data_IF_495555930857
#
_entry.id   IF_495555930857
#
_cell.length_a   1.000
_cell.length_b   1.000
_cell.length_c   1.000
_cell.angle_alpha   90.00
_cell.angle_beta   90.00
_cell.angle_gamma   90.00
#
_symmetry.space_group_name_H-M   'P 1'
#
loop_
_entity.id
_entity.type
_entity.pdbx_description
1 polymer ?
#
# COMPACT_ATOMS: atom_id res chain seq x y z
N UNK A 1 0.71 -49.66 20.71
CA UNK A 1 -0.47 -48.85 20.57
C UNK A 1 0.22 -47.31 20.85
N UNK A 2 0.58 -47.46 21.77
CA UNK A 2 2.19 -45.91 21.72
C UNK A 2 2.10 -45.15 20.90
N UNK A 3 2.88 -45.96 19.61
CA UNK A 3 3.92 -45.24 18.54
C UNK A 3 2.24 -44.37 17.76
N UNK A 4 0.93 -45.02 17.52
CA UNK A 4 0.42 -44.44 16.61
C UNK A 4 -0.39 -43.28 17.38
N UNK A 5 -0.39 -43.12 19.01
CA UNK A 5 -0.15 -41.91 19.90
C UNK A 5 0.58 -40.95 19.83
N UNK A 6 1.78 -41.31 19.19
CA UNK A 6 2.77 -40.01 19.61
C UNK A 6 3.01 -39.26 17.49
N UNK A 7 2.47 -40.12 16.72
CA UNK A 7 2.30 -39.41 15.66
C UNK A 7 0.81 -38.58 15.11
N UNK A 8 -0.02 -39.30 16.25
CA UNK A 8 -1.12 -37.93 15.88
C UNK A 8 -0.59 -36.42 16.83
N UNK A 9 -0.02 -36.50 17.78
CA UNK A 9 0.33 -35.86 18.81
C UNK A 9 0.98 -34.81 18.14
N UNK A 10 2.07 -35.22 17.46
CA UNK A 10 3.09 -34.22 16.50
C UNK A 10 2.06 -33.99 14.97
N UNK A 11 1.46 -34.65 14.67
CA UNK A 11 0.46 -34.14 13.33
C UNK A 11 -0.33 -32.84 13.74
N UNK A 12 -0.94 -33.09 15.16
CA UNK A 12 -1.90 -32.22 15.90
C UNK A 12 -0.91 -30.47 15.82
N UNK A 13 0.60 -30.88 16.29
CA UNK A 13 0.95 -29.94 16.75
C UNK A 13 1.50 -28.97 15.55
N UNK A 14 2.15 -29.54 14.48
CA UNK A 14 2.57 -29.27 13.22
C UNK A 14 1.26 -28.22 12.76
N UNK A 15 -0.01 -29.17 12.62
CA UNK A 15 -1.20 -28.37 12.48
C UNK A 15 -1.16 -27.57 12.68
N UNK A 16 -1.80 -26.98 14.29
CA UNK A 16 -1.27 -26.06 15.37
C UNK A 16 -0.26 -24.56 14.62
N UNK A 17 0.61 -25.22 14.54
CA UNK A 17 1.97 -24.17 14.00
C UNK A 17 1.73 -23.54 12.71
N UNK A 18 1.37 -24.67 12.01
CA UNK A 18 0.76 -23.72 10.40
C UNK A 18 -0.44 -23.37 10.93
N UNK A 19 -1.21 -23.53 11.72
CA UNK A 19 -2.46 -22.52 11.53
C UNK A 19 -1.97 -21.39 12.39
N UNK A 20 -1.59 -20.87 13.62
CA UNK A 20 -0.80 -19.82 14.23
C UNK A 20 0.29 -18.71 12.86
N UNK A 21 1.06 -19.86 12.41
CA UNK A 21 2.09 -18.88 11.81
C UNK A 21 1.06 -18.24 10.44
N UNK A 22 -0.01 -18.95 9.95
CA UNK A 22 -1.20 -18.07 8.95
C UNK A 22 -1.78 -17.40 9.59
N UNK A 23 -2.20 -17.60 11.47
CA UNK A 23 -3.13 -16.41 12.07
C UNK A 23 -1.89 -15.00 12.46
N UNK A 24 -0.52 -15.13 11.88
CA UNK A 24 0.08 -13.95 12.38
C UNK A 24 -0.17 -12.90 11.85
N UNK A 25 -0.56 -11.57 12.11
CA UNK A 25 -0.99 -10.35 11.68
C UNK A 25 0.23 -10.04 11.07
N UNK A 26 0.05 -9.28 10.06
CA UNK A 26 1.52 -8.82 9.57
C UNK A 26 1.46 -7.32 10.40
N UNK A 27 2.98 -7.42 10.98
CA UNK A 27 3.09 -5.94 11.76
C UNK A 27 1.93 -4.35 11.13
N UNK A 28 1.24 -4.03 11.84
CA UNK A 28 0.65 -3.32 11.62
C UNK A 28 1.72 -1.77 11.62
N UNK A 29 1.71 -2.26 10.52
CA UNK A 29 2.38 -0.43 10.43
C UNK A 29 1.53 0.68 11.13
N UNK A 30 1.96 1.08 12.13
CA UNK A 30 1.40 1.96 12.52
C UNK A 30 2.13 3.53 12.70
N UNK A 31 1.46 4.96 13.36
CA UNK A 31 2.02 6.11 13.28
C UNK A 31 2.68 5.59 14.39
N UNK A 32 4.26 6.25 14.44
CA UNK A 32 5.32 6.41 15.97
C UNK A 32 4.54 7.58 16.95
N UNK A 33 4.58 7.18 18.37
CA UNK A 33 4.28 8.52 19.30
C UNK A 33 5.06 9.55 18.84
N UNK A 34 4.54 10.69 18.51
CA UNK A 34 5.13 11.90 18.38
C UNK A 34 5.71 11.94 17.12
N UNK A 35 5.22 11.49 16.21
CA UNK A 35 5.17 11.65 14.52
C UNK A 35 4.68 12.56 14.34
N UNK A 36 5.23 13.40 13.26
CA UNK A 36 4.58 14.68 12.58
C UNK A 36 4.59 14.31 11.21
N UNK A 37 3.56 14.82 10.70
CA UNK A 37 3.33 15.00 8.97
C UNK A 37 4.62 15.11 8.10
N UNK A 38 4.92 14.67 7.28
CA UNK A 38 5.97 14.95 6.52
C UNK A 38 7.17 13.77 6.92
N UNK A 39 7.30 13.45 8.14
CA UNK A 39 8.02 12.39 8.99
C UNK A 39 8.69 11.17 7.91
N UNK A 40 9.60 10.75 7.66
CA UNK A 40 10.31 9.73 6.46
C UNK A 40 11.27 9.31 7.74
N UNK A 41 10.58 7.28 8.14
CA UNK A 41 11.78 7.22 9.13
C UNK A 41 11.91 5.81 8.14
N UNK A 42 13.47 5.84 8.13
CA UNK A 42 14.22 4.92 7.40
C UNK A 42 14.95 3.80 8.37
N UNK A 43 14.87 2.63 7.90
CA UNK A 43 16.29 1.69 7.87
C UNK A 43 16.78 1.11 6.92
N UNK A 44 17.97 0.59 7.16
CA UNK A 44 18.54 0.65 5.82
C UNK A 44 17.84 -1.22 5.88
N UNK A 45 17.60 -1.88 4.65
CA UNK A 45 17.09 -2.92 4.67
C UNK A 45 17.59 -3.91 3.27
N UNK A 46 17.03 -5.09 2.54
CA UNK A 46 17.44 -5.74 1.71
C UNK A 46 16.10 -5.68 0.60
N UNK A 47 16.18 -5.86 -0.12
CA UNK A 47 14.75 -6.03 -1.43
C UNK A 47 14.92 -7.04 -2.50
N UNK A 48 14.20 -8.01 -2.48
CA UNK A 48 14.45 -8.98 -3.03
C UNK A 48 13.24 -9.29 -4.67
N UNK A 49 14.21 -9.00 -5.48
CA UNK A 49 13.65 -9.10 -6.92
C UNK A 49 13.37 -10.76 -7.36
N UNK A 50 12.66 -10.87 -8.52
CA UNK A 50 13.11 -11.98 -8.98
C UNK A 50 14.00 -12.94 -9.15
N UNK A 51 15.10 -11.81 -9.66
CA UNK A 51 16.65 -12.05 -10.39
C UNK A 51 17.64 -12.04 -9.46
N UNK A 52 17.38 -10.96 -8.47
CA UNK A 52 18.49 -10.52 -7.14
C UNK A 52 18.03 -10.01 -6.06
N UNK A 53 19.45 -9.58 -5.34
CA UNK A 53 18.94 -9.22 -3.82
C UNK A 53 19.36 -7.33 -3.81
N UNK A 54 18.72 -6.48 -3.98
CA UNK A 54 19.51 -5.05 -3.90
C UNK A 54 19.65 -4.78 -2.52
N UNK A 55 20.36 -3.57 -1.84
CA UNK A 55 21.03 -2.60 -1.03
C UNK A 55 19.27 -1.97 -1.39
N UNK A 56 18.32 -1.67 -0.18
CA UNK A 56 17.42 -0.73 -0.12
C UNK A 56 17.35 0.41 1.25
N UNK A 57 16.77 1.07 1.04
CA UNK A 57 16.14 1.42 2.49
C UNK A 57 14.45 1.57 2.60
N UNK A 58 13.98 1.26 3.98
CA UNK A 58 12.34 0.04 3.99
C UNK A 58 12.38 1.00 5.26
N UNK A 59 10.72 2.01 4.84
CA UNK A 59 10.72 2.89 5.97
C UNK A 59 8.85 3.32 5.94
N UNK A 60 8.70 4.26 6.87
CA UNK A 60 7.55 4.56 6.93
C UNK A 60 7.53 6.31 6.86
N UNK A 61 6.61 6.49 5.90
CA UNK A 61 6.09 7.90 5.27
C UNK A 61 4.98 8.04 6.24
N UNK A 62 5.09 9.47 6.83
CA UNK A 62 3.71 9.63 8.22
C UNK A 62 3.12 10.92 7.27
N UNK A 63 1.83 10.61 7.23
CA UNK A 63 1.25 11.69 6.53
C UNK A 63 -0.25 12.21 6.58
N UNK A 64 -0.73 13.46 6.59
CA UNK A 64 -1.94 13.69 7.57
C UNK A 64 -3.07 12.45 6.42
N UNK A 65 -4.22 11.68 6.83
CA UNK A 65 -5.24 11.36 6.24
C UNK A 65 -6.05 12.18 5.28
N UNK A 66 -6.38 13.60 6.10
CA UNK A 66 -6.93 14.31 4.84
C UNK A 66 -6.56 15.80 5.25
N UNK A 67 -6.07 16.27 4.12
CA UNK A 67 -5.10 17.41 3.89
C UNK A 67 -6.10 18.47 4.20
N UNK A 68 -7.27 18.64 3.76
CA UNK A 68 -7.89 19.49 3.73
C UNK A 68 -8.74 19.70 4.92
N UNK A 69 -8.55 19.13 6.20
CA UNK A 69 -9.10 19.15 7.18
C UNK A 69 -7.21 18.77 8.48
N UNK A 70 -6.88 20.11 9.22
CA UNK A 70 -5.58 20.42 9.56
C UNK A 70 -5.81 19.75 11.35
N UNK A 71 -6.58 18.93 11.51
CA UNK A 71 -7.04 18.29 12.40
C UNK A 71 -7.22 16.97 12.54
N UNK A 72 -6.90 16.33 11.15
CA UNK A 72 -7.26 14.82 10.72
C UNK A 72 -6.01 13.81 11.40
N UNK A 73 -6.72 12.50 11.67
CA UNK A 73 -5.50 12.15 12.23
C UNK A 73 -4.24 11.66 10.84
N UNK A 74 -2.98 10.98 11.61
CA UNK A 74 -2.16 10.58 10.98
C UNK A 74 -1.84 9.14 10.27
N UNK A 75 -1.61 9.12 9.16
CA UNK A 75 -1.88 8.12 8.66
C UNK A 75 0.22 7.33 8.87
N UNK A 76 0.47 6.10 8.98
CA UNK A 76 1.66 5.58 8.04
C UNK A 76 1.86 4.90 7.38
N UNK A 77 2.35 4.69 6.60
CA UNK A 77 2.69 4.14 4.55
C UNK A 77 3.84 3.74 4.29
N UNK A 78 4.15 2.56 4.12
CA UNK A 78 5.49 2.39 3.65
C UNK A 78 5.92 2.70 2.40
N UNK A 79 7.32 2.62 2.60
CA UNK A 79 8.27 3.07 1.96
C UNK A 79 9.20 2.24 1.49
N UNK A 80 9.99 2.09 0.18
CA UNK A 80 11.06 1.60 -0.05
C UNK A 80 11.92 2.59 -0.90
N UNK A 81 12.79 2.60 -0.85
CA UNK A 81 14.07 2.92 -1.59
C UNK A 81 14.89 2.03 -2.15
N UNK A 82 14.71 1.27 -3.45
CA UNK A 82 15.29 0.24 -3.97
C UNK A 82 17.02 1.10 -4.03
N UNK A 83 17.61 0.68 -4.03
CA UNK A 83 19.16 1.40 -4.73
C UNK A 83 19.54 1.05 -6.04
N UNK A 84 19.89 2.09 -6.76
CA UNK A 84 20.51 1.68 -8.14
C UNK A 84 22.23 1.02 -7.57
N UNK A 85 22.37 0.50 -8.96
CA UNK A 85 24.01 -0.40 -8.80
C UNK A 85 25.14 0.76 -8.99
N UNK A 86 24.78 1.73 -9.58
CA UNK A 86 25.91 2.75 -10.23
C UNK A 86 25.85 3.83 -8.63
N UNK A 87 27.21 3.89 -8.74
CA UNK A 87 27.36 4.84 -7.54
C UNK A 87 27.11 6.35 -7.92
N UNK A 88 26.57 7.00 -8.49
CA UNK A 88 26.00 8.35 -9.20
C UNK A 88 25.12 7.55 -9.94
N UNK A 89 23.92 7.59 -9.54
CA UNK A 89 22.36 6.81 -10.18
C UNK A 89 21.77 8.30 -10.81
N UNK A 90 21.13 8.30 -11.70
CA UNK A 90 20.20 9.38 -12.37
C UNK A 90 19.30 9.83 -11.50
N UNK A 91 18.38 10.05 -11.89
CA UNK A 91 16.68 10.77 -11.46
C UNK A 91 15.70 9.24 -10.94
N UNK A 92 15.56 9.36 -9.44
CA UNK A 92 15.45 7.90 -9.33
C UNK A 92 13.57 7.83 -10.45
N UNK A 93 13.10 6.45 -10.23
CA UNK A 93 11.44 6.21 -10.37
C UNK A 93 11.03 5.72 -9.65
N UNK A 94 9.69 6.32 -9.63
CA UNK A 94 8.45 6.01 -8.60
C UNK A 94 7.95 5.54 -9.32
N UNK A 95 7.09 4.66 -8.74
CA UNK A 95 6.66 3.44 -9.56
C UNK A 95 4.69 3.63 -8.90
N UNK A 96 3.74 3.68 -9.87
CA UNK A 96 2.49 3.68 -9.89
C UNK A 96 2.04 2.54 -10.28
N UNK A 97 1.69 1.37 -9.89
CA UNK A 97 1.09 0.16 -9.93
C UNK A 97 -0.61 0.42 -10.45
N UNK A 98 -0.89 -0.69 -11.15
CA UNK A 98 -2.30 -0.73 -11.52
C UNK A 98 -3.27 -1.16 -10.26
N UNK A 99 -4.61 -1.15 -10.96
CA UNK A 99 -6.11 -1.70 -10.00
C UNK A 99 -6.16 -1.29 -9.31
N UNK A 100 -7.13 -0.62 -9.06
CA UNK A 100 -7.97 0.01 -7.21
C UNK A 100 -7.43 -1.12 -6.63
N UNK A 101 -7.27 -0.56 -4.97
CA UNK A 101 -7.61 -1.96 -4.20
C UNK A 101 -6.25 -2.47 -4.72
N UNK A 102 -5.09 -2.65 -5.11
CA UNK A 102 -3.98 -3.51 -5.66
C UNK A 102 -2.81 -2.64 -4.80
N UNK A 103 -1.54 -3.46 -3.52
CA UNK A 103 -1.09 -2.55 -3.37
C UNK A 103 -0.01 -2.47 -4.39
N UNK A 104 0.76 -1.01 -3.83
CA UNK A 104 2.17 -1.19 -4.49
C UNK A 104 3.22 -1.09 -4.02
N UNK A 105 3.50 -2.33 -3.24
CA UNK A 105 4.86 -2.73 -2.57
C UNK A 105 5.25 -4.05 -3.15
N UNK A 106 4.66 -4.56 -4.14
CA UNK A 106 4.96 -5.38 -4.54
C UNK A 106 5.49 -5.53 -6.11
N UNK A 107 6.22 -4.55 -6.55
CA UNK A 107 6.96 -4.36 -7.68
C UNK A 107 8.11 -5.13 -8.00
N UNK A 108 8.61 -5.43 -9.30
CA UNK A 108 9.87 -6.41 -9.27
C UNK A 108 10.41 -5.14 -10.55
N UNK A 109 11.26 -4.24 -9.96
CA UNK A 109 11.88 -3.19 -11.03
C UNK A 109 12.68 -4.15 -11.96
N UNK A 110 13.19 -3.94 -13.24
CA UNK A 110 13.86 -4.19 -14.20
C UNK A 110 15.19 -4.29 -13.79
N UNK A 111 16.14 -5.01 -13.80
CA UNK A 111 17.86 -5.22 -13.64
C UNK A 111 18.66 -3.76 -14.56
N UNK A 112 17.72 -3.62 -15.71
CA UNK A 112 18.47 -2.66 -16.62
C UNK A 112 18.07 -1.18 -16.30
N UNK A 113 16.75 -1.23 -15.56
CA UNK A 113 16.40 0.26 -14.71
C UNK A 113 17.39 0.52 -13.77
N UNK A 114 17.61 -0.56 -13.05
CA UNK A 114 18.02 -0.74 -11.89
C UNK A 114 19.78 -0.09 -11.47
N UNK A 115 20.28 -0.53 -12.57
CA UNK A 115 21.49 -0.26 -12.81
C UNK A 115 21.75 1.23 -12.95
N UNK A 116 20.56 1.84 -13.19
CA UNK A 116 21.31 3.57 -13.26
C UNK A 116 20.30 4.50 -12.42
N UNK A 117 19.36 3.72 -11.94
CA UNK A 117 17.45 4.55 -11.03
C UNK A 117 17.69 3.86 -9.71
N UNK A 118 17.11 4.71 -9.05
CA UNK A 118 16.12 3.93 -8.03
C UNK A 118 15.28 4.05 -8.07
N UNK A 119 15.00 3.20 -7.19
CA UNK A 119 13.33 3.12 -7.32
C UNK A 119 12.74 3.22 -5.76
N UNK A 120 11.25 3.68 -6.36
CA UNK A 120 11.07 4.57 -4.75
C UNK A 120 9.61 3.59 -4.72
N UNK A 121 9.08 2.96 -4.40
CA UNK A 121 7.96 2.47 -3.50
C UNK A 121 6.93 3.32 -2.85
N UNK A 122 6.03 3.75 -2.99
CA UNK A 122 5.34 4.47 -1.82
C UNK A 122 4.21 3.29 -1.59
N UNK A 123 3.65 2.77 -0.39
CA UNK A 123 2.31 2.72 -0.07
C UNK A 123 1.15 3.25 -0.24
N UNK A 124 -0.12 2.77 -0.84
CA UNK A 124 -1.55 3.68 -1.34
C UNK A 124 -1.87 3.76 0.08
N UNK A 125 -2.48 4.88 0.48
CA UNK A 125 -3.42 4.79 1.58
C UNK A 125 -4.50 4.03 1.18
N UNK A 126 -5.30 3.50 2.09
CA UNK A 126 -6.35 2.50 2.06
C UNK A 126 -6.04 1.36 1.47
N UNK A 127 -4.93 1.25 1.73
CA UNK A 127 -4.35 -0.83 0.78
C UNK A 127 -3.72 -0.80 1.24
N UNK A 128 -2.01 0.19 1.51
CA UNK A 128 -0.85 -0.32 2.29
C UNK A 128 -1.37 0.27 3.39
N UNK A 129 -0.28 0.30 4.59
CA UNK A 129 0.09 0.87 5.54
C UNK A 129 -0.76 0.70 6.89
N UNK A 130 -1.17 1.76 7.65
CA UNK A 130 -1.87 1.48 8.97
C UNK A 130 -3.12 2.19 8.54
N UNK A 131 -4.14 2.58 7.52
CA UNK A 131 -4.93 2.45 7.61
C UNK A 131 -5.79 1.75 5.97
N UNK A 132 -6.25 0.64 5.94
CA UNK A 132 -6.80 -0.09 5.11
C UNK A 132 -7.98 0.07 5.00
N UNK A 133 -8.55 -0.15 3.79
CA UNK A 133 -10.27 0.32 3.57
C UNK A 133 -10.74 -1.15 3.11
N UNK A 134 -10.28 -2.03 3.44
CA UNK A 134 -11.35 -4.05 3.41
C UNK A 134 -12.11 -3.34 4.03
N UNK A 135 -13.13 -4.07 2.76
CA UNK A 135 -14.85 -4.30 2.72
C UNK A 135 -15.13 -5.58 2.20
N UNK A 136 -14.66 -6.59 3.76
CA UNK A 136 -15.31 -7.47 3.54
C UNK A 136 -16.86 -8.25 3.29
N UNK A 137 -17.60 -7.08 4.05
CA UNK A 137 -19.22 -7.01 3.75
C UNK A 137 -19.07 -7.04 1.86
N UNK A 138 -18.55 -6.10 1.38
CA UNK A 138 -18.72 -6.05 -0.19
C UNK A 138 -18.02 -7.25 -1.15
N UNK A 139 -17.19 -7.68 -0.55
CA UNK A 139 -16.52 -8.80 -0.94
C UNK A 139 -17.59 -10.35 -0.87
N UNK A 140 -17.79 -10.38 0.16
CA UNK A 140 -19.04 -10.92 0.27
C UNK A 140 -20.34 -10.98 -1.00
N UNK A 141 -20.84 -10.39 -0.40
CA UNK A 141 -22.13 -9.49 -1.11
C UNK A 141 -21.68 -9.67 -3.09
N UNK A 142 -20.50 -9.40 -3.46
CA UNK A 142 -19.81 -9.37 -5.13
C UNK A 142 -20.39 -11.37 -5.53
N UNK A 143 -20.14 -12.27 -4.60
CA UNK A 143 -20.81 -13.26 -4.61
C UNK A 143 -22.38 -13.08 -5.20
N UNK A 144 -22.62 -12.65 -5.26
CA UNK A 144 -24.71 -12.43 -5.59
C UNK A 144 -25.06 -13.32 -4.61
N UNK A 145 -26.62 -13.19 -5.42
CA UNK A 145 -27.53 -14.48 -5.06
C UNK A 145 -26.79 -15.87 -5.55
N UNK A 146 -25.71 -16.34 -6.18
CA UNK A 146 -25.31 -17.70 -6.69
C UNK A 146 -25.67 -17.47 -8.06
N UNK A 147 -26.52 -17.43 -8.65
CA UNK A 147 -27.58 -17.43 -9.91
C UNK A 147 -26.89 -16.53 -10.50
N UNK A 148 -27.23 -15.11 -10.59
CA UNK A 148 -26.97 -13.77 -11.37
C UNK A 148 -26.65 -13.03 -10.53
N UNK A 149 -25.48 -12.43 -10.76
CA UNK A 149 -24.43 -11.32 -10.17
C UNK A 149 -24.68 -9.88 -10.53
N UNK A 150 -25.42 -9.74 -11.29
CA UNK A 150 -26.21 -8.63 -12.02
C UNK A 150 -27.22 -8.59 -12.31
N UNK A 151 -27.92 -9.46 -11.34
CA UNK A 151 -29.69 -9.13 -11.42
C UNK A 151 -29.38 -7.82 -9.91
N UNK A 152 -30.77 -7.12 -10.28
CA UNK A 152 -31.10 -6.14 -9.95
C UNK A 152 -31.31 -6.24 -7.68
N UNK A 153 -31.43 -8.37 -7.47
CA UNK A 153 -30.88 -8.54 -5.91
C UNK A 153 -30.01 -8.08 -5.66
N UNK A 154 -28.62 -8.93 -6.41
CA UNK A 154 -27.14 -8.94 -6.98
C UNK A 154 -26.92 -7.39 -6.24
N UNK A 155 -27.48 -6.86 -7.13
CA UNK A 155 -26.90 -5.17 -7.21
C UNK A 155 -27.08 -4.63 -5.70
N UNK A 156 -28.16 -4.45 -5.26
CA UNK A 156 -28.93 -4.43 -4.14
C UNK A 156 -28.46 -4.57 -3.07
N UNK A 157 -28.00 -5.68 -3.16
CA UNK A 157 -27.36 -6.51 -1.82
C UNK A 157 -25.87 -5.89 -1.71
N UNK A 158 -24.92 -5.64 -3.06
CA UNK A 158 -23.65 -5.34 -3.17
C UNK A 158 -23.86 -3.48 -2.21
N UNK A 159 -25.00 -3.16 -3.06
CA UNK A 159 -25.42 -1.30 -2.26
C UNK A 159 -25.14 -1.39 -1.25
N UNK A 160 -26.29 -2.15 -0.11
CA UNK A 160 -26.16 -2.39 1.15
C UNK A 160 -24.80 -2.94 1.88
N UNK A 161 -24.41 -3.70 1.28
CA UNK A 161 -22.82 -4.03 1.76
C UNK A 161 -21.73 -3.27 1.61
N UNK A 162 -21.74 -1.99 0.41
CA UNK A 162 -20.46 -1.24 0.81
C UNK A 162 -21.27 -0.13 1.52
N UNK A 163 -22.99 0.32 1.71
CA UNK A 163 -23.12 0.98 2.55
C UNK A 163 -23.02 0.50 4.19
N UNK A 164 -22.93 -0.61 4.15
CA UNK A 164 -22.50 -1.22 5.87
C UNK A 164 -20.88 -0.93 5.98
N UNK A 165 -20.04 -1.24 4.73
CA UNK A 165 -18.62 -0.61 5.06
C UNK A 165 -18.30 0.65 5.08
N UNK A 166 -19.35 1.69 4.45
CA UNK A 166 -18.83 2.91 4.56
C UNK A 166 -19.19 2.95 6.02
N UNK A 167 -20.54 2.76 6.68
CA UNK A 167 -20.85 3.14 8.65
C UNK A 167 -19.76 2.31 9.36
N UNK A 168 -19.45 1.21 8.49
CA UNK A 168 -17.80 0.45 10.12
C UNK A 168 -16.77 1.00 9.90
N UNK A 169 -16.16 1.58 8.57
CA UNK A 169 -15.08 2.45 8.61
C UNK A 169 -15.25 3.87 9.28
N UNK A 170 -16.40 4.58 9.10
CA UNK A 170 -16.68 6.05 9.69
C UNK A 170 -16.52 5.35 11.43
N UNK A 171 -17.34 4.98 11.75
CA UNK A 171 -16.96 3.89 13.07
C UNK A 171 -15.81 3.99 13.24
N UNK A 172 -15.02 3.21 13.05
CA UNK A 172 -13.41 2.98 13.34
C UNK A 172 -12.46 4.52 13.02
N UNK A 173 -13.68 5.74 12.94
CA UNK A 173 -12.72 7.05 12.54
C UNK A 173 -11.90 7.44 11.80
N UNK A 174 -12.58 6.73 10.83
CA UNK A 174 -11.55 6.76 8.91
C UNK A 174 -12.12 8.00 8.18
N UNK A 175 -11.80 8.93 7.97
CA UNK A 175 -12.21 9.66 7.22
C UNK A 175 -11.92 9.27 5.81
N UNK A 176 -13.17 8.84 5.04
CA UNK A 176 -13.17 8.22 3.88
C UNK A 176 -13.06 9.12 2.97
N UNK A 177 -13.12 10.67 2.97
CA UNK A 177 -13.34 11.93 2.44
C UNK A 177 -11.30 12.30 2.17
N UNK A 178 -10.62 11.45 2.93
CA UNK A 178 -9.11 11.37 2.36
C UNK A 178 -8.38 10.55 1.42
N UNK A 179 -9.16 9.66 0.84
CA UNK A 179 -8.89 8.44 0.15
C UNK A 179 -9.05 8.28 -1.32
N UNK A 180 -8.51 9.83 -1.81
CA UNK A 180 -8.66 10.05 -3.32
C UNK A 180 -7.28 10.06 -4.12
N UNK A 181 -7.69 9.82 -5.25
CA UNK A 181 -6.35 9.96 -5.95
C UNK A 181 -5.49 11.14 -5.94
N UNK A 182 -5.96 12.65 -5.40
CA UNK A 182 -5.32 13.70 -5.49
C UNK A 182 -4.19 13.19 -3.81
N UNK A 183 -5.28 12.77 -2.95
CA UNK A 183 -4.31 12.73 -2.06
C UNK A 183 -3.49 11.70 -2.03
N UNK A 184 -3.71 10.16 -2.80
CA UNK A 184 -2.41 9.43 -2.66
C UNK A 184 -1.02 10.72 -3.75
N UNK A 185 -1.67 10.97 -4.84
CA UNK A 185 0.21 11.49 -5.02
C UNK A 185 0.39 12.59 -4.57
N UNK A 186 -0.16 13.34 -3.69
CA UNK A 186 0.28 14.33 -2.29
C UNK A 186 0.99 13.16 -1.41
N UNK A 187 0.90 11.90 -1.42
CA UNK A 187 1.75 11.01 -0.94
C UNK A 187 2.96 10.88 -1.54
N UNK A 188 3.27 10.59 -2.35
CA UNK A 188 4.17 10.21 -3.40
C UNK A 188 5.02 11.40 -3.38
N UNK A 189 4.53 12.92 -3.31
CA UNK A 189 4.92 14.38 -3.32
C UNK A 189 5.84 14.33 -2.05
N UNK A 190 4.95 14.05 -0.85
CA UNK A 190 5.24 13.92 0.18
C UNK A 190 7.12 12.86 1.23
N UNK A 191 6.83 11.36 -0.13
CA UNK A 191 8.15 10.82 -0.06
C UNK A 191 9.45 11.38 -1.02
N UNK A 192 9.25 11.80 -2.01
CA UNK A 192 9.71 12.70 -2.72
C UNK A 192 10.54 14.03 -2.04
N UNK A 193 9.88 14.67 -1.64
CA UNK A 193 10.61 15.67 -0.86
C UNK A 193 11.22 15.22 0.19
N UNK A 194 10.62 14.83 1.56
CA UNK A 194 11.20 13.95 2.39
C UNK A 194 12.36 12.84 2.01
N UNK A 195 12.63 12.10 1.36
CA UNK A 195 13.89 11.48 -0.17
C UNK A 195 14.69 12.62 -0.32
N UNK A 196 14.27 14.12 -0.39
CA UNK A 196 15.64 14.73 -1.16
C UNK A 196 15.23 14.85 -2.35
N UNK A 197 14.49 14.29 -3.21
CA UNK A 197 14.65 14.69 -5.12
C UNK A 197 14.17 15.74 -5.17
N UNK A 198 14.61 16.74 -5.98
CA UNK A 198 14.08 17.61 -6.59
C UNK A 198 13.42 16.96 -7.93
N UNK A 199 13.90 16.30 -8.78
CA UNK A 199 12.87 15.90 -10.19
C UNK A 199 12.78 13.64 -9.44
N UNK A 200 11.83 13.48 -10.38
CA UNK A 200 11.57 12.10 -10.23
C UNK A 200 11.42 11.31 -11.66
N UNK A 201 11.50 10.24 -11.97
CA UNK A 201 10.91 9.78 -13.38
C UNK A 201 9.54 9.05 -12.95
N UNK A 202 8.51 9.08 -13.63
CA UNK A 202 7.39 7.96 -13.40
C UNK A 202 7.03 6.97 -14.35
N UNK A 203 6.85 5.94 -13.24
CA UNK A 203 6.32 4.39 -14.08
C UNK A 203 5.21 4.17 -13.70
N UNK A 204 4.63 3.73 -14.90
CA UNK A 204 3.01 4.13 -14.29
C UNK A 204 1.75 2.92 -15.18
N UNK A 205 1.34 1.87 -14.26
CA UNK A 205 0.79 0.76 -15.29
C UNK A 205 -0.69 0.86 -14.79
N UNK A 206 -1.73 0.47 -16.06
CA UNK A 206 -2.88 0.56 -15.67
C UNK A 206 -3.37 1.73 -14.87
N UNK A 207 -4.72 1.42 -13.68
CA UNK A 207 -4.77 2.56 -13.22
C UNK A 207 -3.61 3.63 -12.62
N UNK A 208 -2.55 2.96 -12.61
CA UNK A 208 -1.24 3.98 -12.56
C UNK A 208 -0.47 5.37 -13.17
N UNK A 209 -1.44 4.82 -14.06
CA UNK A 209 -1.40 6.18 -15.59
C UNK A 209 -2.24 7.16 -14.82
N UNK A 210 -3.50 6.76 -14.73
CA UNK A 210 -4.09 8.54 -14.09
C UNK A 210 -3.71 8.99 -12.52
N UNK A 211 -2.89 8.37 -11.77
CA UNK A 211 -2.19 8.74 -10.86
C UNK A 211 -0.71 9.66 -11.71
N UNK A 212 -0.09 8.77 -12.41
CA UNK A 212 1.09 9.29 -13.12
C UNK A 212 1.18 10.68 -13.77
N UNK A 213 -0.44 10.97 -14.29
CA UNK A 213 -0.88 11.85 -15.18
C UNK A 213 -1.24 13.33 -14.12
N UNK A 214 -1.41 12.92 -13.34
CA UNK A 214 -2.09 14.31 -12.22
C UNK A 214 -0.82 14.09 -11.20
N UNK A 215 0.07 13.77 -10.93
CA UNK A 215 1.40 13.94 -10.36
C UNK A 215 2.23 14.95 -11.34
N UNK A 216 2.50 14.22 -12.91
CA UNK A 216 2.94 15.07 -13.90
C UNK A 216 2.47 16.80 -13.80
N UNK A 217 0.76 17.15 -13.58
CA UNK A 217 0.06 18.34 -13.92
C UNK A 217 0.35 19.10 -12.47
N UNK A 218 0.50 18.40 -11.51
CA UNK A 218 1.07 19.24 -9.84
C UNK A 218 2.59 19.68 -10.30
N UNK A 219 3.40 19.03 -10.61
CA UNK A 219 4.79 19.61 -10.83
C UNK A 219 4.95 20.54 -11.82
N UNK A 220 3.87 21.05 -12.67
CA UNK A 220 4.14 21.66 -14.07
C UNK A 220 3.43 23.27 -13.44
N UNK A 221 4.49 24.69 -13.57
CA UNK A 221 3.84 25.65 -12.85
C UNK A 221 2.78 26.31 -13.81
N UNK A 222 1.98 27.12 -12.41
CA UNK A 222 0.42 26.80 -13.04
C UNK A 222 0.41 27.73 -14.37
N UNK A 223 0.00 27.85 -15.38
CA UNK A 223 -0.67 29.03 -15.71
C UNK A 223 -0.88 30.36 -15.29
N UNK A 224 -0.03 31.63 -15.89
CA UNK A 224 -0.59 32.64 -14.77
C UNK A 224 -2.01 33.19 -15.49
#
# INVERSE_FOLDING_TARGET
>A
MKMKMNILIIAALTAFAVLVIAFHPKPKISVPPNARADDLIFESCKYKTKTRIYRAECGTLIVPENRLNPTSRLLALPVKRIHAESDSPREPIVYLGGGPGLSNMRFDPPDELLAEHDFILVGYRGVDGSSVLDCPEYAKATLGNGKDVFSDESLTMMMEAIRSCRMRLEALGVDISGYTIPAVVEDMEAARVALGYERVNLLSASYGARRGSRMLLRGQPRPA
#
